data_IF_986284054962
#
_entry.id   IF_986284054962
#
_cell.length_a   1.000
_cell.length_b   1.000
_cell.length_c   1.000
_cell.angle_alpha   90.00
_cell.angle_beta   90.00
_cell.angle_gamma   90.00
#
_symmetry.space_group_name_H-M   'P 1'
#
loop_
_entity.id
_entity.type
_entity.pdbx_description
1 polymer ?
#
# COMPACT_ATOMS: atom_id res chain seq x y z
N UNK A 1 -5.10 35.19 2.08
CA UNK A 1 -4.72 33.67 1.35
C UNK A 1 -5.68 32.86 1.12
N UNK A 2 -5.95 32.39 0.59
CA UNK A 2 -7.44 31.58 -0.06
C UNK A 2 -6.88 29.93 0.12
N UNK A 3 -6.99 29.14 1.44
CA UNK A 3 -6.94 27.88 1.94
C UNK A 3 -6.44 27.02 0.21
N UNK A 4 -5.13 26.37 0.68
CA UNK A 4 -4.52 25.33 -0.47
C UNK A 4 -5.07 24.09 -0.03
N UNK A 5 -5.04 24.08 1.61
CA UNK A 5 -4.67 22.88 2.48
C UNK A 5 -6.38 22.29 2.12
N UNK A 6 -7.06 22.86 2.30
CA UNK A 6 -8.73 22.46 2.08
C UNK A 6 -9.00 21.82 1.05
N UNK A 7 -8.16 22.04 -0.42
CA UNK A 7 -9.14 21.48 -1.74
C UNK A 7 -8.05 20.02 -1.60
N UNK A 8 -6.99 19.60 -1.43
CA UNK A 8 -6.61 18.32 -1.15
C UNK A 8 -7.57 17.28 -0.34
N UNK A 9 -7.93 17.63 0.79
CA UNK A 9 -8.60 16.81 1.77
C UNK A 9 -9.81 16.30 0.94
N UNK A 10 -10.19 17.11 0.49
CA UNK A 10 -11.80 17.39 0.10
C UNK A 10 -11.89 16.20 -1.29
N UNK A 11 -10.61 16.24 -2.22
CA UNK A 11 -11.00 15.13 -2.55
C UNK A 11 -10.47 13.73 -1.98
N UNK A 12 -10.13 13.42 -1.53
CA UNK A 12 -9.88 12.59 -0.81
C UNK A 12 -11.29 12.15 0.06
N UNK A 13 -11.76 13.08 0.80
CA UNK A 13 -12.89 12.37 1.45
C UNK A 13 -14.08 11.44 0.53
N UNK A 14 -13.96 11.76 -0.75
CA UNK A 14 -15.17 11.71 -1.55
C UNK A 14 -14.78 9.91 -2.22
N UNK A 15 -13.46 9.45 -2.07
CA UNK A 15 -13.39 8.08 -2.94
C UNK A 15 -13.35 7.56 -2.54
N UNK A 16 -14.41 6.31 -2.86
CA UNK A 16 -14.54 5.18 -2.46
C UNK A 16 -14.70 3.88 -3.59
N UNK A 17 -13.58 3.09 -3.03
CA UNK A 17 -13.14 2.01 -3.78
C UNK A 17 -12.91 0.63 -2.93
N UNK A 18 -13.03 -0.91 -4.03
CA UNK A 18 -12.86 -2.09 -3.14
C UNK A 18 -11.20 -2.30 -3.20
N UNK A 19 -10.77 -1.16 -3.63
CA UNK A 19 -9.47 -1.56 -3.96
C UNK A 19 -8.32 -0.20 -3.86
N UNK A 20 -7.17 0.02 -3.00
CA UNK A 20 -6.29 0.36 -3.16
C UNK A 20 -4.93 0.17 -3.14
N UNK A 21 -3.96 1.29 -4.23
CA UNK A 21 -2.68 1.16 -4.05
C UNK A 21 -2.34 2.21 -3.18
N UNK A 22 -0.74 1.50 -2.41
CA UNK A 22 -0.46 2.84 -1.66
C UNK A 22 0.70 2.61 -1.44
N UNK A 23 2.05 3.44 -1.09
CA UNK A 23 3.01 3.50 -1.44
C UNK A 23 3.68 4.30 -0.13
N UNK A 24 4.37 3.41 0.93
CA UNK A 24 4.72 4.19 1.81
C UNK A 24 6.32 4.21 2.09
N UNK A 25 6.55 5.40 1.98
CA UNK A 25 8.18 5.91 2.12
C UNK A 25 8.68 5.76 3.41
N UNK A 26 9.88 5.19 3.56
CA UNK A 26 10.80 5.68 5.24
C UNK A 26 9.74 5.09 6.55
N UNK A 27 9.20 3.68 5.60
CA UNK A 27 8.38 3.02 6.94
C UNK A 27 8.91 3.12 8.66
N UNK A 28 10.40 2.99 8.77
CA UNK A 28 10.56 3.45 10.14
C UNK A 28 9.95 4.63 10.74
N UNK A 29 9.97 5.50 9.82
CA UNK A 29 9.67 7.33 10.40
C UNK A 29 7.81 6.92 11.00
N UNK A 30 7.33 5.75 10.35
CA UNK A 30 5.91 5.87 10.74
C UNK A 30 5.63 4.54 11.60
N UNK A 31 6.84 4.39 12.83
CA UNK A 31 6.88 3.02 13.61
C UNK A 31 6.91 1.56 12.78
N UNK A 32 7.14 1.76 11.80
CA UNK A 32 7.51 0.60 10.92
C UNK A 32 8.86 -0.02 11.00
N UNK A 33 9.37 -0.30 11.70
CA UNK A 33 10.85 -0.97 12.21
C UNK A 33 10.96 -2.56 11.88
N UNK A 34 12.13 -3.24 11.65
CA UNK A 34 12.48 -4.34 11.62
C UNK A 34 13.48 -4.94 9.94
N UNK A 35 13.27 -6.29 9.80
CA UNK A 35 13.47 -6.69 8.77
C UNK A 35 12.31 -6.37 8.01
N UNK A 36 12.74 -6.40 6.40
CA UNK A 36 11.82 -6.79 5.41
C UNK A 36 10.87 -7.11 5.44
N UNK A 37 11.28 -8.38 5.82
CA UNK A 37 9.84 -9.22 6.04
C UNK A 37 8.94 -9.05 7.59
N UNK A 38 9.14 -8.74 8.37
CA UNK A 38 8.75 -8.35 9.91
C UNK A 38 7.71 -7.05 9.51
N UNK A 39 8.31 -5.93 8.74
CA UNK A 39 7.49 -5.15 8.24
C UNK A 39 6.34 -5.36 7.35
N UNK A 40 6.48 -6.15 6.09
CA UNK A 40 5.30 -6.33 5.69
C UNK A 40 4.56 -7.39 6.07
N UNK A 41 4.83 -8.51 6.92
CA UNK A 41 4.00 -9.11 7.65
C UNK A 41 3.39 -8.25 8.97
N UNK A 42 3.95 -7.52 9.64
CA UNK A 42 2.89 -6.45 10.50
C UNK A 42 1.95 -5.24 9.74
N UNK A 43 2.74 -5.23 8.53
CA UNK A 43 0.98 -4.41 7.79
C UNK A 43 0.39 -5.50 7.10
N UNK A 44 0.86 -6.83 6.53
CA UNK A 44 -0.40 -7.63 6.20
C UNK A 44 -1.33 -8.23 7.26
N UNK A 45 -0.64 -7.95 8.25
CA UNK A 45 -1.72 -8.50 9.71
C UNK A 45 -2.84 -7.08 9.80
N UNK A 46 -2.03 -6.07 10.15
CA UNK A 46 -3.03 -4.86 10.41
C UNK A 46 -4.33 -4.66 9.43
N UNK A 47 -3.63 -5.16 7.92
CA UNK A 47 -5.11 -5.17 7.12
C UNK A 47 -5.80 -6.38 7.18
N UNK A 48 -5.28 -7.03 7.79
CA UNK A 48 -6.27 -8.56 7.71
C UNK A 48 -6.96 -9.23 8.65
N UNK A 49 -6.08 -8.49 10.08
CA UNK A 49 -6.90 -8.79 11.38
C UNK A 49 -8.61 -8.25 11.82
N UNK A 50 -9.17 -9.45 12.18
CA UNK A 50 -10.53 -9.14 12.13
C UNK A 50 -11.32 -8.94 10.98
N UNK A 51 -10.61 -9.11 9.70
CA UNK A 51 -11.36 -8.95 8.38
C UNK A 51 -10.89 -10.02 7.40
N UNK A 52 -12.00 -10.78 7.09
CA UNK A 52 -11.62 -12.53 6.44
C UNK A 52 -11.90 -12.18 5.22
N UNK A 53 -12.79 -10.93 4.67
CA UNK A 53 -12.29 -10.79 3.19
C UNK A 53 -11.50 -9.86 2.55
N UNK A 54 -10.53 -9.48 3.30
CA UNK A 54 -9.43 -8.79 2.93
C UNK A 54 -8.34 -9.40 2.24
N UNK A 55 -7.83 -8.89 1.19
CA UNK A 55 -6.38 -9.76 0.59
C UNK A 55 -5.67 -8.45 0.20
N UNK A 56 -4.38 -8.97 0.28
CA UNK A 56 -3.34 -7.81 -0.35
C UNK A 56 -2.03 -8.17 -0.86
N UNK A 57 -1.16 -7.32 -1.61
CA UNK A 57 0.68 -8.05 -1.91
C UNK A 57 1.06 -6.68 -1.05
N UNK A 58 2.60 -6.58 -0.71
CA UNK A 58 2.88 -5.83 -0.03
C UNK A 58 4.39 -6.28 -0.26
N UNK A 59 5.05 -5.23 -1.51
CA UNK A 59 6.29 -5.08 -2.00
C UNK A 59 7.40 -4.39 -1.05
N UNK A 60 8.41 -4.97 -0.12
CA UNK A 60 9.38 -4.07 0.35
C UNK A 60 10.29 -3.58 -0.36
N UNK A 61 10.57 -2.67 -0.56
CA UNK A 61 11.49 -2.17 -1.87
C UNK A 61 12.85 -1.16 -1.62
N UNK A 62 14.38 -1.06 -1.62
CA UNK A 62 14.60 0.11 -1.39
C UNK A 62 15.21 0.61 -3.01
N UNK A 63 15.47 2.31 -3.13
CA UNK A 63 15.87 2.43 -4.13
C UNK A 63 17.10 2.42 -4.09
N UNK A 64 18.10 3.12 -5.41
CA UNK A 64 19.74 2.83 -5.41
C UNK A 64 20.24 3.61 -4.95
N UNK A 65 19.56 4.88 -3.96
CA UNK A 65 20.66 5.40 -2.91
C UNK A 65 20.08 5.18 -1.57
N UNK A 66 19.40 3.85 -1.54
CA UNK A 66 19.16 3.46 -0.02
C UNK A 66 17.71 3.62 0.69
N UNK A 67 17.05 4.17 0.28
CA UNK A 67 15.57 4.86 0.36
C UNK A 67 14.54 3.63 0.73
N UNK A 68 14.48 3.07 1.51
CA UNK A 68 13.35 2.16 1.98
C UNK A 68 11.91 2.34 1.93
N UNK A 69 11.30 2.03 1.08
CA UNK A 69 9.66 2.64 0.81
C UNK A 69 8.98 0.77 0.52
N UNK A 70 7.57 0.83 0.89
CA UNK A 70 6.91 -0.52 0.56
C UNK A 70 5.23 0.22 -0.75
N UNK A 71 5.32 -0.49 -2.04
CA UNK A 71 4.23 -0.72 -2.33
C UNK A 71 3.37 -1.81 -2.19
N UNK A 72 2.04 -1.62 -1.81
CA UNK A 72 0.84 -2.21 -1.42
C UNK A 72 -0.22 -2.12 -2.48
N UNK A 73 -0.86 -3.23 -2.81
CA UNK A 73 -2.43 -3.22 -3.27
C UNK A 73 -2.93 -3.71 -2.25
N UNK A 74 -3.78 -3.33 -2.27
CA UNK A 74 -5.05 -3.72 -0.94
C UNK A 74 -6.54 -4.02 -1.17
N UNK A 75 -7.31 -4.85 -1.03
CA UNK A 75 -8.17 -4.93 -1.50
C UNK A 75 -9.38 -5.88 -0.53
N UNK A 76 -10.75 -5.24 -0.36
CA UNK A 76 -11.76 -5.71 0.24
C UNK A 76 -13.38 -6.44 -0.64
N UNK A 77 -13.89 -7.25 -0.07
CA UNK A 77 -15.04 -7.54 -1.19
C UNK A 77 -16.03 -6.43 -0.73
N UNK A 78 -16.00 -5.70 0.21
CA UNK A 78 -16.67 -4.35 0.27
C UNK A 78 -15.82 -2.87 0.22
N UNK A 79 -16.64 -1.61 -1.03
CA UNK A 79 -15.99 -0.74 -0.64
C UNK A 79 -15.99 -0.29 0.39
N UNK A 80 -14.48 0.67 0.38
CA UNK A 80 -14.11 1.30 1.80
C UNK A 80 -13.71 2.35 1.23
N UNK A 81 -13.75 3.78 2.03
CA UNK A 81 -13.42 5.07 2.04
C UNK A 81 -12.26 5.24 2.18
N UNK A 82 -11.55 6.41 1.16
CA UNK A 82 -10.01 6.42 1.29
C UNK A 82 -9.35 7.10 2.88
N UNK A 83 -10.46 8.19 2.86
CA UNK A 83 -10.70 9.14 3.85
C UNK A 83 -10.17 7.74 5.41
N UNK A 84 -10.91 7.35 5.38
CA UNK A 84 -11.27 6.43 7.09
C UNK A 84 -9.75 5.47 7.00
N UNK A 85 -9.79 5.16 5.89
CA UNK A 85 -8.26 3.88 5.14
C UNK A 85 -7.30 4.40 5.49
N UNK A 86 -7.02 6.31 5.29
CA UNK A 86 -5.71 6.55 5.56
C UNK A 86 -4.84 6.89 6.55
N UNK A 87 -6.72 7.49 7.59
CA UNK A 87 -6.22 7.70 8.90
C UNK A 87 -5.99 6.26 9.95
N UNK A 88 -6.60 5.21 9.72
CA UNK A 88 -6.44 3.69 9.83
C UNK A 88 -5.66 2.46 9.81
N UNK A 89 -4.96 2.38 8.36
CA UNK A 89 -4.63 1.66 7.98
C UNK A 89 -2.63 2.30 7.06
N UNK A 90 -1.67 1.52 7.32
CA UNK A 90 -0.83 2.39 7.22
C UNK A 90 0.04 3.73 6.78
N UNK A 91 -0.40 4.02 8.18
CA UNK A 91 -0.78 5.89 8.37
C UNK A 91 0.84 6.71 7.43
N UNK A 92 0.48 7.51 6.91
CA UNK A 92 1.73 7.73 5.82
C UNK A 92 1.88 7.45 5.01
N UNK A 93 1.34 6.57 4.30
CA UNK A 93 1.33 6.10 2.87
C UNK A 93 0.71 7.23 2.10
N UNK A 94 0.48 7.37 0.56
CA UNK A 94 0.02 8.19 0.27
C UNK A 94 -0.76 6.67 -0.74
N UNK A 95 -2.05 7.27 -0.74
CA UNK A 95 -2.64 5.91 -1.11
C UNK A 95 -3.50 7.00 -2.84
N UNK A 96 -3.73 5.79 -3.61
CA UNK A 96 -4.59 5.53 -4.75
C UNK A 96 -5.58 4.84 -5.29
N UNK A 97 -7.04 4.95 -5.56
CA UNK A 97 -7.66 3.93 -6.24
C UNK A 97 -7.46 3.13 -7.09
N UNK A 98 -7.63 2.27 -7.46
CA UNK A 98 -7.25 1.45 -8.41
C UNK A 98 -8.05 1.06 -9.31
N UNK A 99 -8.17 1.83 -10.26
CA UNK A 99 -8.97 1.73 -11.22
C UNK A 99 -8.88 0.85 -12.62
N UNK A 100 -8.05 0.30 -12.83
CA UNK A 100 -7.56 -1.28 -13.67
C UNK A 100 -8.25 -2.52 -12.83
N UNK A 101 -8.59 -2.21 -12.03
CA UNK A 101 -8.88 -3.62 -11.17
C UNK A 101 -7.94 -4.16 -10.70
N UNK A 102 -7.73 -4.86 -9.30
CA UNK A 102 -7.05 -5.18 -8.43
C UNK A 102 -6.19 -6.54 -8.82
N UNK A 103 -6.00 -7.11 -9.65
CA UNK A 103 -5.55 -8.26 -10.45
C UNK A 103 -4.53 -7.40 -11.21
N UNK A 104 -5.08 -6.31 -11.98
CA UNK A 104 -3.65 -5.49 -12.88
C UNK A 104 -2.66 -4.74 -12.28
N UNK A 105 -3.02 -4.48 -10.70
CA UNK A 105 -2.43 -3.29 -9.25
C UNK A 105 -1.69 -4.75 -8.71
N UNK A 106 -2.19 -5.79 -8.76
CA UNK A 106 -0.97 -6.86 -8.24
C UNK A 106 -0.33 -7.00 -8.87
N UNK A 107 -0.70 -7.36 -10.24
CA UNK A 107 0.81 -8.24 -10.90
C UNK A 107 1.37 -7.04 -11.01
N UNK A 108 1.19 -5.99 -11.20
CA UNK A 108 2.16 -4.86 -11.47
C UNK A 108 3.54 -4.94 -10.49
N UNK A 109 2.71 -4.94 -8.90
CA UNK A 109 3.88 -5.56 -7.84
C UNK A 109 4.67 -6.65 -8.11
N UNK A 110 3.68 -8.03 -8.52
CA UNK A 110 4.68 -8.72 -8.66
C UNK A 110 5.47 -8.73 -9.27
N UNK A 111 5.66 -8.23 -10.79
CA UNK A 111 6.47 -8.14 -11.58
C UNK A 111 8.03 -7.11 -11.45
N UNK A 112 7.52 -6.31 -10.28
CA UNK A 112 8.84 -5.29 -9.29
C UNK A 112 9.70 -6.43 -8.91
N UNK A 113 9.54 -7.72 -9.15
CA UNK A 113 10.95 -8.73 -8.60
C UNK A 113 11.86 -8.97 -9.78
N UNK A 114 10.77 -9.03 -11.19
CA UNK A 114 11.89 -8.97 -12.26
C UNK A 114 12.09 -8.17 -13.30
N UNK A 115 12.06 -6.97 -12.87
CA UNK A 115 13.14 -5.77 -13.23
C UNK A 115 13.71 -4.85 -11.85
N UNK A 116 15.09 -6.11 -12.29
CA UNK A 116 16.21 -6.11 -11.77
C UNK A 116 17.30 -4.20 -12.52
N UNK A 117 16.48 -3.58 -13.15
CA UNK A 117 16.65 -2.42 -13.70
C UNK A 117 17.08 -1.31 -12.56
N UNK A 118 18.24 -1.43 -11.83
CA UNK A 118 18.87 -0.34 -11.51
C UNK A 118 18.68 1.06 -10.74
N UNK A 119 17.32 0.90 -10.72
CA UNK A 119 16.46 2.24 -10.07
C UNK A 119 15.70 1.73 -8.44
N UNK A 120 15.53 0.59 -8.49
CA UNK A 120 14.38 -0.07 -7.61
C UNK A 120 15.14 -1.94 -6.77
N UNK A 121 15.31 -2.07 -5.97
CA UNK A 121 15.42 -3.40 -5.22
C UNK A 121 14.31 -3.49 -4.63
N UNK A 122 14.09 -5.00 -5.33
CA UNK A 122 12.80 -5.63 -3.94
C UNK A 122 13.57 -6.66 -3.28
N UNK A 123 13.35 -5.93 -1.62
CA UNK A 123 14.16 -6.94 -0.78
C UNK A 123 12.97 -7.98 -0.33
N UNK A 124 11.56 -7.96 -0.12
CA UNK A 124 10.62 -8.94 0.43
C UNK A 124 8.93 -8.07 -0.87
N UNK A 125 8.77 -9.95 -0.99
CA UNK A 125 7.23 -9.72 -1.37
C UNK A 125 6.73 -10.27 -0.54
N UNK A 126 5.56 -10.09 -0.10
CA UNK A 126 4.22 -10.65 0.73
C UNK A 126 2.73 -10.98 -0.10
N UNK A 127 2.06 -11.79 -0.08
CA UNK A 127 0.95 -12.12 -0.35
C UNK A 127 0.00 -12.72 0.58
N UNK A 128 -1.13 -12.44 0.34
CA UNK A 128 -2.13 -12.80 1.47
C UNK A 128 -3.53 -12.88 1.08
N UNK A 129 -4.36 -13.79 0.96
CA UNK A 129 -5.75 -13.95 0.64
C UNK A 129 -5.47 -14.60 -0.92
N UNK A 130 -6.51 -15.12 -1.33
CA UNK A 130 -6.95 -15.72 -2.63
C UNK A 130 -7.61 -14.72 -3.09
N UNK A 131 -7.55 -14.31 -4.23
CA UNK A 131 -8.52 -13.56 -5.64
C UNK A 131 -9.22 -14.67 -6.23
N UNK A 132 -10.80 -15.26 -6.08
CA UNK A 132 -11.25 -15.36 -6.25
C UNK A 132 -12.41 -14.85 -7.40
#
# INVERSE_FOLDING_TARGET
>A
MKNIENFMDTEKQSVVAKSFMATLIRPEEHGYTGTPDAVCDKLCREWTEGHASRSGVWAYCSTAEGVPHIHMVVQDKVAMRLSKLAESYAVGSHFEAVKSGYMAAEKYILQMEEQDEGAEKVLCIKQYGVIV
#
